data_IF_036704573113
#
_entry.id   IF_036704573113
#
_cell.length_a   1.000
_cell.length_b   1.000
_cell.length_c   1.000
_cell.angle_alpha   90.00
_cell.angle_beta   90.00
_cell.angle_gamma   90.00
#
_symmetry.space_group_name_H-M   'P 1'
#
loop_
_entity.id
_entity.type
_entity.pdbx_description
1 polymer ?
#
# COMPACT_ATOMS: atom_id res chain seq x y z
N UNK A 1 -2.04 35.58 -17.63
CA UNK A 1 -1.78 35.21 -16.16
C UNK A 1 -0.40 34.61 -16.31
N UNK A 2 0.66 34.25 -15.15
CA UNK A 2 1.91 33.44 -15.11
C UNK A 2 1.95 32.24 -15.40
N UNK A 3 2.77 31.07 -15.97
CA UNK A 3 2.26 29.80 -15.74
C UNK A 3 3.05 28.86 -14.25
N UNK A 4 3.19 29.79 -13.35
CA UNK A 4 3.46 29.75 -12.26
C UNK A 4 1.89 29.74 -11.35
N UNK A 5 1.44 31.03 -11.71
CA UNK A 5 -0.27 30.62 -11.16
C UNK A 5 -1.29 29.80 -11.80
N UNK A 6 -0.90 28.67 -12.29
CA UNK A 6 -1.61 27.67 -12.74
C UNK A 6 -1.57 26.82 -11.56
N UNK A 7 -0.39 26.54 -11.11
CA UNK A 7 -0.38 25.16 -10.41
C UNK A 7 -0.90 25.50 -9.11
N UNK A 8 -1.80 26.61 -8.53
CA UNK A 8 -2.12 26.60 -7.42
C UNK A 8 -3.74 26.68 -7.45
N UNK A 9 -4.82 26.84 -6.51
CA UNK A 9 -5.98 26.82 -6.94
C UNK A 9 -6.58 28.18 -7.00
N UNK A 10 -7.78 28.18 -7.53
CA UNK A 10 -8.66 27.01 -7.91
C UNK A 10 -8.46 25.93 -8.74
N UNK A 11 -8.46 24.86 -8.65
CA UNK A 11 -8.34 23.89 -9.87
C UNK A 11 -9.63 23.30 -10.60
N UNK A 12 -9.79 23.95 -11.48
CA UNK A 12 -10.61 23.09 -12.86
C UNK A 12 -11.06 21.57 -12.74
N UNK A 13 -12.25 20.85 -13.21
CA UNK A 13 -12.36 19.55 -12.59
C UNK A 13 -11.95 18.56 -13.05
N UNK A 14 -11.22 18.72 -14.10
CA UNK A 14 -9.98 18.02 -14.95
C UNK A 14 -8.74 17.96 -14.56
N UNK A 15 -8.64 18.89 -13.72
CA UNK A 15 -6.66 18.91 -12.96
C UNK A 15 -7.11 18.10 -11.55
N UNK A 16 -8.55 18.28 -10.94
CA UNK A 16 -8.89 17.53 -9.37
C UNK A 16 -9.03 16.28 -9.93
N UNK A 17 -9.68 15.73 -11.23
CA UNK A 17 -9.66 14.27 -11.46
C UNK A 17 -8.30 13.62 -11.96
N UNK A 18 -6.95 14.51 -12.23
CA UNK A 18 -6.14 13.75 -12.61
C UNK A 18 -5.36 13.70 -11.42
N UNK A 19 -5.13 14.60 -10.52
CA UNK A 19 -4.55 14.26 -9.34
C UNK A 19 -4.96 13.56 -8.14
N UNK A 20 -6.28 13.53 -7.81
CA UNK A 20 -7.38 12.70 -6.99
C UNK A 20 -7.07 11.83 -7.40
N UNK A 21 -7.47 11.28 -8.58
CA UNK A 21 -8.08 9.76 -9.81
C UNK A 21 -6.57 9.38 -9.70
N UNK A 22 -5.47 9.91 -9.59
CA UNK A 22 -4.32 9.09 -9.91
C UNK A 22 -4.01 8.57 -8.01
N UNK A 23 -4.23 9.76 -7.05
CA UNK A 23 -3.91 9.48 -5.52
C UNK A 23 -4.94 8.12 -5.42
N UNK A 24 -6.04 8.26 -5.64
CA UNK A 24 -7.09 7.39 -5.74
C UNK A 24 -6.29 5.83 -5.69
N UNK A 25 -6.29 6.01 -7.01
CA UNK A 25 -5.78 4.42 -7.68
C UNK A 25 -4.88 4.17 -6.84
N UNK A 26 -3.49 5.03 -6.56
CA UNK A 26 -2.17 4.45 -6.00
C UNK A 26 -2.20 4.22 -4.56
N UNK A 27 -3.65 4.51 -3.68
CA UNK A 27 -3.79 4.60 -2.53
C UNK A 27 -4.16 3.11 -2.71
N UNK A 28 -5.20 2.40 -3.53
CA UNK A 28 -6.28 1.39 -3.87
C UNK A 28 -5.53 0.27 -4.04
N UNK A 29 -4.18 0.60 -4.56
CA UNK A 29 -3.17 -0.59 -4.88
C UNK A 29 -2.32 -0.42 -3.65
N UNK A 30 -2.09 -0.21 -3.09
CA UNK A 30 -1.43 -0.24 -1.63
C UNK A 30 -2.24 -0.48 -0.71
N UNK A 31 -3.53 -0.11 -0.62
CA UNK A 31 -4.43 -0.93 0.54
C UNK A 31 -4.50 -2.49 -0.20
N UNK A 32 -4.56 -2.79 -1.21
CA UNK A 32 -4.77 -4.45 -1.29
C UNK A 32 -3.71 -4.68 -1.24
N UNK A 33 -2.48 -4.54 -1.70
CA UNK A 33 -1.05 -4.97 -1.48
C UNK A 33 -0.73 -4.91 0.30
N UNK A 34 -0.82 -3.89 1.06
CA UNK A 34 -0.42 -4.19 2.61
C UNK A 34 -1.32 -4.50 3.08
N UNK A 35 -2.80 -5.17 3.03
CA UNK A 35 -3.85 -6.03 3.61
C UNK A 35 -3.32 -7.26 3.53
N UNK A 36 -3.29 -7.46 2.16
CA UNK A 36 -2.60 -8.78 1.69
C UNK A 36 -1.81 -9.65 2.65
N UNK A 37 -0.40 -8.67 2.11
CA UNK A 37 0.90 -8.79 3.04
C UNK A 37 0.78 -8.66 4.85
N UNK A 38 -0.04 -8.26 4.90
CA UNK A 38 -0.46 -7.89 6.39
C UNK A 38 -1.24 -9.36 7.17
N UNK A 39 -1.92 -9.75 6.18
CA UNK A 39 -2.82 -11.02 6.86
C UNK A 39 -2.19 -12.06 7.07
N UNK A 40 -0.85 -12.49 5.62
CA UNK A 40 -0.18 -13.61 5.58
C UNK A 40 0.56 -13.10 6.77
N UNK A 41 1.69 -11.97 6.90
CA UNK A 41 2.63 -11.92 7.85
C UNK A 41 1.51 -12.04 9.56
N UNK A 42 0.51 -12.06 9.62
CA UNK A 42 -0.19 -11.91 10.94
C UNK A 42 -0.34 -13.32 11.32
N UNK A 43 -0.50 -14.46 10.14
CA UNK A 43 -0.98 -15.86 10.13
C UNK A 43 0.56 -16.72 10.30
N UNK A 44 1.68 -16.21 9.43
CA UNK A 44 2.40 -17.00 9.42
C UNK A 44 3.65 -16.58 10.54
N UNK A 45 3.84 -15.59 10.78
CA UNK A 45 5.08 -15.30 11.80
C UNK A 45 4.81 -15.88 13.11
N UNK A 46 3.34 -16.06 13.71
CA UNK A 46 3.45 -16.67 15.32
C UNK A 46 3.76 -18.08 15.25
N UNK A 47 3.74 -18.90 13.95
CA UNK A 47 3.72 -20.11 13.93
C UNK A 47 5.32 -20.32 13.53
N UNK A 48 5.92 -19.64 13.33
CA UNK A 48 7.14 -19.31 12.37
C UNK A 48 8.21 -18.99 13.81
N UNK A 49 7.64 -17.79 14.96
CA UNK A 49 8.41 -17.91 15.67
C UNK A 49 8.91 -19.05 16.45
N UNK A 50 7.54 -19.65 16.62
CA UNK A 50 7.69 -21.12 17.91
C UNK A 50 8.53 -22.02 17.40
N UNK A 51 8.64 -21.96 16.04
CA UNK A 51 9.49 -22.90 15.12
C UNK A 51 10.79 -22.78 15.41
N UNK A 52 11.20 -21.42 15.21
CA UNK A 52 12.80 -21.19 15.43
C UNK A 52 13.16 -20.77 17.11
N UNK A 53 12.19 -20.81 17.96
CA UNK A 53 12.53 -20.67 19.68
C UNK A 53 12.53 -22.21 19.32
N UNK A 54 11.77 -23.16 19.25
CA UNK A 54 12.00 -25.00 19.05
C UNK A 54 13.62 -25.36 18.56
N UNK A 55 13.89 -24.67 17.47
CA UNK A 55 14.71 -24.84 16.51
C UNK A 55 16.17 -24.46 17.66
N UNK A 56 16.32 -23.35 18.32
CA UNK A 56 17.44 -22.96 18.80
C UNK A 56 17.25 -24.00 20.16
N UNK A 57 16.26 -24.49 20.84
CA UNK A 57 16.44 -25.05 21.98
C UNK A 57 17.19 -26.69 21.83
N UNK A 58 16.55 -26.90 20.35
CA UNK A 58 17.63 -28.31 19.98
C UNK A 58 18.92 -28.04 19.58
N UNK A 59 19.44 -26.89 19.68
CA UNK A 59 20.93 -26.52 19.29
C UNK A 59 21.13 -27.30 17.89
N UNK A 60 20.68 -26.96 17.12
CA UNK A 60 20.87 -27.13 15.90
C UNK A 60 22.34 -25.95 15.62
N UNK A 61 23.49 -26.96 14.77
CA UNK A 61 24.49 -26.21 14.56
C UNK A 61 24.50 -24.67 12.86
N UNK A 62 24.84 -23.79 13.45
CA UNK A 62 24.40 -23.02 12.52
C UNK A 62 22.91 -22.26 12.57
N UNK A 63 22.50 -22.62 13.22
CA UNK A 63 20.70 -21.67 13.27
C UNK A 63 20.85 -20.74 14.74
N UNK A 64 20.75 -19.52 14.58
CA UNK A 64 20.64 -18.64 15.85
C UNK A 64 19.63 -17.64 15.36
N UNK A 65 19.05 -16.96 16.26
CA UNK A 65 18.21 -16.48 16.03
C UNK A 65 17.93 -16.15 17.37
N UNK A 66 17.69 -14.20 17.67
CA UNK A 66 18.07 -13.45 18.47
C UNK A 66 16.54 -12.53 18.81
N UNK A 67 16.26 -11.78 19.72
CA UNK A 67 14.86 -11.00 19.67
C UNK A 67 14.89 -9.97 19.05
N UNK A 68 16.29 -9.62 18.99
CA UNK A 68 16.03 -8.35 17.55
C UNK A 68 15.53 -8.48 16.22
N UNK A 69 15.65 -9.96 15.97
CA UNK A 69 15.43 -10.08 14.40
C UNK A 69 13.96 -10.39 14.95
N UNK A 70 13.82 -10.81 15.50
CA UNK A 70 11.78 -10.58 16.11
C UNK A 70 10.99 -9.67 15.89
N UNK A 71 12.29 -7.98 16.72
CA UNK A 71 11.55 -7.29 16.83
C UNK A 71 11.47 -6.26 15.28
N UNK A 72 12.66 -6.86 14.47
CA UNK A 72 12.50 -6.92 13.11
C UNK A 72 10.85 -7.23 12.38
N UNK A 73 10.67 -8.35 12.53
CA UNK A 73 9.80 -8.70 11.49
C UNK A 73 8.55 -8.28 12.19
N UNK A 74 8.40 -8.08 13.90
CA UNK A 74 7.34 -7.48 14.37
C UNK A 74 7.08 -5.93 13.79
N UNK A 75 8.02 -5.05 13.70
CA UNK A 75 8.26 -3.84 12.80
C UNK A 75 7.87 -3.92 11.21
N UNK A 76 8.29 -5.04 10.40
CA UNK A 76 7.42 -5.50 9.16
C UNK A 76 6.08 -5.27 9.04
N UNK A 77 5.61 -6.08 10.42
CA UNK A 77 4.03 -5.72 10.22
C UNK A 77 3.31 -4.93 10.98
N UNK A 78 4.23 -4.42 11.63
CA UNK A 78 3.31 -2.84 11.87
C UNK A 78 3.90 -1.78 10.48
N UNK A 79 4.61 -2.04 9.86
CA UNK A 79 5.04 -1.06 8.49
C UNK A 79 3.93 -1.44 7.42
N UNK A 80 3.65 -2.63 7.53
CA UNK A 80 2.63 -3.08 6.61
C UNK A 80 0.99 -2.51 7.10
N UNK A 81 1.09 -2.66 7.98
CA UNK A 81 -0.08 -2.49 8.93
C UNK A 81 -0.50 -0.82 8.93
N UNK A 82 0.63 -0.04 8.99
CA UNK A 82 0.30 1.47 8.48
C UNK A 82 -0.17 1.90 7.49
N UNK A 83 0.94 1.47 5.95
CA UNK A 83 0.09 1.65 4.66
C UNK A 83 -1.27 1.07 4.63
N UNK A 84 -1.54 0.09 5.27
CA UNK A 84 -3.24 0.09 4.92
C UNK A 84 -3.82 0.80 5.50
N UNK A 85 -3.60 0.91 6.50
CA UNK A 85 -4.62 2.34 7.36
C UNK A 85 -4.75 3.57 7.08
N UNK A 86 -3.07 3.98 6.54
CA UNK A 86 -2.54 5.35 5.41
C UNK A 86 -3.53 5.28 4.17
N UNK A 87 -3.15 4.13 3.64
CA UNK A 87 -3.78 3.82 2.29
C UNK A 87 -5.59 3.92 2.28
N UNK A 88 -6.18 3.42 3.26
CA UNK A 88 -7.39 3.24 3.64
C UNK A 88 -8.07 4.47 3.91
N UNK A 89 -7.34 5.73 4.49
CA UNK A 89 -7.69 7.19 4.93
C UNK A 89 -7.21 7.97 3.59
N UNK A 90 -6.75 7.27 2.86
CA UNK A 90 -6.56 7.64 1.27
C UNK A 90 -7.42 7.78 0.21
N UNK A 91 -8.31 6.29 0.30
CA UNK A 91 -9.07 5.96 -0.94
C UNK A 91 -10.17 6.77 -0.17
N UNK A 92 -10.63 7.06 0.89
CA UNK A 92 -11.96 7.99 1.73
C UNK A 92 -11.54 9.69 1.38
N UNK A 93 -10.73 10.07 1.55
CA UNK A 93 -10.39 11.51 1.33
C UNK A 93 -10.79 11.41 0.07
N UNK A 94 -10.51 10.61 -1.36
CA UNK A 94 -10.04 10.66 -2.37
C UNK A 94 -11.14 10.85 -3.16
N UNK A 95 -11.98 9.70 -2.23
CA UNK A 95 -14.00 9.61 -2.78
C UNK A 95 -14.48 11.22 -2.61
N UNK A 96 -14.15 11.73 -1.00
CA UNK A 96 -14.76 12.63 -0.46
C UNK A 96 -14.87 14.70 -1.10
N UNK A 97 -13.38 14.21 -1.49
CA UNK A 97 -13.21 15.22 -2.18
C UNK A 97 -13.86 15.13 -4.15
N UNK A 98 -13.91 13.97 -4.54
CA UNK A 98 -14.63 13.77 -5.98
C UNK A 98 -15.41 13.54 -6.38
N UNK A 99 -16.31 12.40 -5.12
CA UNK A 99 -17.92 13.03 -5.92
C UNK A 99 -18.72 13.86 -5.74
N UNK A 100 -18.28 14.93 -5.30
CA UNK A 100 -19.06 16.30 -5.27
C UNK A 100 -18.69 16.90 -6.52
N UNK A 101 -18.02 16.53 -7.61
CA UNK A 101 -17.19 17.54 -8.85
C UNK A 101 -18.35 16.83 -9.91
N UNK A 102 -19.40 15.44 -9.16
CA UNK A 102 -20.52 14.79 -10.35
C UNK A 102 -21.16 15.52 -10.48
N UNK A 103 -21.30 15.86 -9.11
CA UNK A 103 -22.55 17.18 -8.79
C UNK A 103 -22.57 18.19 -9.59
N UNK A 104 -23.68 17.97 -10.25
CA UNK A 104 -23.89 19.77 -10.97
C UNK A 104 -25.45 20.08 -10.62
N UNK A 105 -24.64 21.54 -9.79
CA UNK A 105 -26.18 22.15 -9.23
C UNK A 105 -25.96 23.33 -9.89
N UNK A 106 -27.53 23.96 -10.25
CA UNK A 106 -28.17 24.98 -10.87
C UNK A 106 -27.82 25.84 -9.84
N UNK A 107 -27.13 26.72 -10.18
CA UNK A 107 -27.21 28.06 -9.05
C UNK A 107 -29.01 28.68 -9.52
N UNK A 108 -28.95 29.55 -8.88
CA UNK A 108 -30.30 30.53 -8.62
C UNK A 108 -30.87 30.89 -9.94
N UNK A 109 -29.69 31.68 -10.99
CA UNK A 109 -29.78 32.12 -12.12
C UNK A 109 -29.48 31.01 -13.45
N UNK A 110 -29.86 29.90 -12.80
CA UNK A 110 -29.49 29.02 -14.34
C UNK A 110 -28.16 28.74 -14.86
N UNK A 111 -27.43 28.48 -13.98
CA UNK A 111 -26.00 28.80 -14.62
C UNK A 111 -25.56 26.95 -13.75
N UNK A 112 -24.93 26.28 -14.52
CA UNK A 112 -24.41 25.07 -14.01
C UNK A 112 -23.18 25.71 -13.19
N UNK A 113 -23.20 25.32 -12.07
CA UNK A 113 -22.45 25.33 -11.00
C UNK A 113 -22.01 24.45 -10.00
N UNK A 114 -20.61 24.26 -10.46
CA UNK A 114 -20.00 22.24 -9.52
C UNK A 114 -19.61 22.65 -8.84
N UNK A 115 -20.34 22.00 -7.64
CA UNK A 115 -20.07 22.59 -5.92
C UNK A 115 -18.97 22.59 -5.47
N UNK A 116 -17.64 21.92 -5.86
CA UNK A 116 -16.30 21.65 -4.35
C UNK A 116 -15.42 22.76 -4.71
N UNK A 117 -15.50 23.19 -5.83
CA UNK A 117 -13.96 23.84 -6.10
C UNK A 117 -14.17 25.63 -6.64
N UNK A 118 -15.53 25.79 -6.70
CA UNK A 118 -15.54 27.60 -7.34
C UNK A 118 -15.52 28.18 -5.67
N UNK A 119 -15.58 27.86 -4.60
CA UNK A 119 -14.91 28.67 -3.75
C UNK A 119 -13.94 28.92 -3.68
N UNK A 120 -13.15 30.27 -3.79
CA UNK A 120 -11.57 30.47 -3.40
C UNK A 120 -11.14 29.72 -2.14
N UNK A 121 -11.57 29.81 -1.11
CA UNK A 121 -11.53 29.24 0.09
C UNK A 121 -11.82 27.80 0.42
N UNK A 122 -12.06 26.83 -0.06
CA UNK A 122 -12.68 25.56 0.03
C UNK A 122 -11.52 24.86 -0.83
N UNK A 123 -11.09 25.62 -2.05
CA UNK A 123 -10.39 24.92 -2.90
C UNK A 123 -8.86 24.67 -2.12
N UNK A 124 -8.59 26.06 -1.48
CA UNK A 124 -7.50 26.50 -0.55
C UNK A 124 -7.27 25.64 0.60
N UNK A 125 -8.27 24.99 1.24
CA UNK A 125 -8.67 24.05 2.42
C UNK A 125 -8.31 22.61 1.78
N UNK A 126 -8.98 22.18 0.88
CA UNK A 126 -9.15 21.09 0.17
C UNK A 126 -7.58 20.71 -0.58
N UNK A 127 -6.98 22.00 -1.01
CA UNK A 127 -5.50 21.55 -1.71
C UNK A 127 -4.36 21.52 0.15
N UNK A 128 -4.78 22.13 1.01
CA UNK A 128 -3.78 21.53 2.29
C UNK A 128 -3.94 20.08 2.40
N UNK A 129 -5.36 20.06 2.85
CA UNK A 129 -5.70 19.05 2.96
C UNK A 129 -5.04 17.70 1.98
N UNK A 130 -5.05 17.70 1.05
CA UNK A 130 -4.62 16.95 -0.23
C UNK A 130 -3.02 16.72 0.36
N UNK A 131 -2.17 18.27 0.41
CA UNK A 131 -0.62 18.30 0.26
C UNK A 131 -0.13 17.04 1.41
N UNK A 132 -0.94 17.33 2.82
CA UNK A 132 -0.75 17.27 4.06
C UNK A 132 -0.61 15.18 4.01
N UNK A 133 -1.52 15.35 3.21
CA UNK A 133 -2.22 13.49 3.18
C UNK A 133 -0.78 13.20 2.04
N UNK A 134 -0.99 13.48 0.94
CA UNK A 134 0.33 13.23 -0.32
C UNK A 134 1.96 13.20 0.68
N UNK A 135 2.36 14.05 1.59
CA UNK A 135 3.69 14.19 2.51
C UNK A 135 3.32 13.22 3.59
N UNK A 136 1.76 12.58 4.38
CA UNK A 136 2.36 11.71 4.85
C UNK A 136 2.36 10.40 4.15
N UNK A 137 1.46 9.99 3.00
CA UNK A 137 1.91 9.13 2.37
C UNK A 137 3.30 8.87 2.03
N UNK A 138 3.95 9.60 1.86
CA UNK A 138 5.24 9.69 0.95
C UNK A 138 6.08 9.41 2.55
N UNK A 139 5.44 10.08 3.44
CA UNK A 139 6.65 9.57 4.75
C UNK A 139 6.59 7.67 5.24
N UNK A 140 5.47 7.52 5.12
CA UNK A 140 4.67 6.20 5.30
C UNK A 140 5.28 5.15 4.35
N UNK A 141 5.41 5.74 2.92
CA UNK A 141 6.06 5.02 2.13
C UNK A 141 7.55 4.83 2.41
N UNK A 142 8.08 5.78 2.76
CA UNK A 142 10.09 6.15 2.69
C UNK A 142 10.07 4.65 4.21
N UNK A 143 9.69 5.18 5.29
CA UNK A 143 9.64 4.79 6.17
C UNK A 143 9.46 3.00 6.06
N UNK A 144 8.16 2.23 5.36
CA UNK A 144 8.28 0.96 5.17
C UNK A 144 9.56 0.68 4.10
N UNK A 145 9.37 1.53 2.69
CA UNK A 145 10.43 0.90 2.18
C UNK A 145 11.98 0.77 2.90
N UNK A 146 12.18 1.72 3.69
CA UNK A 146 13.29 1.25 4.69
C UNK A 146 12.99 -0.14 5.31
N UNK A 147 14.18 -1.38 5.41
CA UNK A 147 13.91 -2.12 5.75
C UNK A 147 13.02 -3.54 6.26
N UNK A 148 11.60 -3.44 5.28
CA UNK A 148 11.19 -4.17 5.34
C UNK A 148 11.63 -5.09 4.18
N UNK A 149 12.37 -4.96 3.43
CA UNK A 149 13.27 -6.18 2.52
C UNK A 149 13.85 -6.68 3.41
N UNK A 150 14.79 -6.12 3.98
CA UNK A 150 15.89 -7.07 5.45
C UNK A 150 15.04 -7.76 6.03
N UNK A 151 14.06 -7.34 6.95
CA UNK A 151 13.24 -8.08 7.22
C UNK A 151 12.67 -9.69 6.81
N UNK A 152 12.16 -9.52 5.60
CA UNK A 152 11.84 -10.30 4.66
C UNK A 152 12.74 -11.47 4.26
N UNK A 153 13.88 -11.13 3.99
CA UNK A 153 15.09 -11.87 3.67
C UNK A 153 15.57 -12.58 5.00
N UNK A 154 15.77 -11.94 6.02
CA UNK A 154 15.92 -12.36 7.28
C UNK A 154 14.85 -13.56 7.75
N UNK A 155 13.95 -13.38 7.64
CA UNK A 155 13.05 -14.24 7.58
C UNK A 155 13.01 -15.18 7.17
N UNK A 156 13.26 -15.15 5.69
CA UNK A 156 13.29 -16.59 4.69
C UNK A 156 14.52 -17.54 4.88
N UNK A 157 15.80 -16.78 5.43
CA UNK A 157 16.84 -17.30 5.28
C UNK A 157 16.73 -17.96 6.68
N UNK A 158 15.56 -17.43 7.52
CA UNK A 158 15.98 -18.50 9.34
C UNK A 158 14.82 -19.70 8.81
N UNK A 159 14.00 -19.15 8.18
CA UNK A 159 12.89 -20.57 7.57
C UNK A 159 13.08 -21.45 6.54
N UNK A 160 14.07 -21.34 6.26
CA UNK A 160 14.76 -22.47 5.60
C UNK A 160 15.71 -23.44 6.11
N UNK A 161 16.43 -22.89 7.00
CA UNK A 161 17.62 -23.08 8.27
C UNK A 161 16.55 -23.59 9.31
N UNK A 162 15.65 -23.48 9.66
CA UNK A 162 14.80 -23.67 11.06
C UNK A 162 14.08 -25.67 10.77
N UNK A 163 14.56 -26.30 11.63
CA UNK A 163 13.87 -27.50 12.06
C UNK A 163 12.57 -27.51 11.66
N UNK A 164 12.04 -28.34 10.81
CA UNK A 164 10.32 -28.09 10.69
C UNK A 164 10.03 -29.49 10.97
N UNK A 165 9.44 -29.30 12.32
CA UNK A 165 8.40 -30.62 13.03
C UNK A 165 6.96 -30.63 12.57
N UNK A 166 6.56 -32.29 11.91
CA UNK A 166 5.36 -32.22 11.63
C UNK A 166 4.05 -31.45 12.14
N UNK A 167 3.89 -30.96 13.46
CA UNK A 167 3.45 -30.37 14.36
C UNK A 167 3.13 -28.81 13.52
N UNK A 168 4.29 -28.06 13.19
CA UNK A 168 4.44 -26.48 12.61
C UNK A 168 4.08 -26.73 11.23
N UNK A 169 4.36 -28.06 10.99
CA UNK A 169 3.77 -28.18 9.12
C UNK A 169 2.06 -28.04 9.05
N UNK A 170 1.70 -28.90 9.94
CA UNK A 170 0.41 -29.18 9.74
C UNK A 170 -0.06 -28.17 10.44
N UNK A 171 0.16 -27.24 11.95
CA UNK A 171 -0.88 -25.94 11.79
C UNK A 171 -0.63 -24.70 10.64
N UNK A 172 0.42 -24.90 10.16
CA UNK A 172 0.79 -24.29 8.66
C UNK A 172 0.22 -24.41 7.70
N UNK A 173 -0.06 -25.72 7.70
CA UNK A 173 -1.50 -26.20 6.31
C UNK A 173 -2.83 -25.70 6.36
N UNK A 174 -3.00 -25.87 7.83
CA UNK A 174 -4.60 -25.64 8.12
C UNK A 174 -4.72 -24.33 8.28
N UNK A 175 -3.78 -23.18 8.36
CA UNK A 175 -4.02 -22.12 8.55
C UNK A 175 -4.04 -20.82 7.21
N UNK A 176 -3.02 -21.79 6.54
CA UNK A 176 -3.27 -21.48 5.09
C UNK A 176 -3.96 -22.05 4.13
N UNK A 177 -4.84 -23.11 4.84
CA UNK A 177 -5.72 -23.50 3.60
C UNK A 177 -5.25 -24.32 2.43
N UNK A 178 -3.74 -24.96 2.46
CA UNK A 178 -3.20 -25.50 1.77
C UNK A 178 -3.64 -26.72 1.23
N UNK A 179 -4.44 -27.63 1.95
CA UNK A 179 -5.29 -29.02 1.60
C UNK A 179 -6.25 -28.88 0.45
N UNK A 180 -6.18 -28.80 -0.81
CA UNK A 180 -7.28 -29.12 -1.47
C UNK A 180 -7.45 -30.46 -1.85
N UNK A 181 -9.29 -30.65 -1.58
CA UNK A 181 -9.80 -31.45 -1.30
C UNK A 181 -9.21 -32.86 -2.89
N UNK A 182 -8.88 -32.15 -3.56
CA UNK A 182 -8.10 -33.13 -4.95
C UNK A 182 -7.12 -33.57 -4.81
N UNK A 183 -6.73 -33.20 -3.98
CA UNK A 183 -4.46 -33.02 -4.29
C UNK A 183 -4.71 -34.57 -3.44
N UNK A 184 -4.98 -35.56 -2.66
CA UNK A 184 -4.67 -36.71 -2.17
C UNK A 184 -3.75 -37.59 -2.42
N UNK A 185 -3.22 -37.25 -3.20
CA UNK A 185 -2.65 -38.37 -4.25
C UNK A 185 -0.92 -38.33 -4.32
N UNK A 186 -0.47 -37.12 -3.73
CA UNK A 186 0.88 -36.62 -3.87
C UNK A 186 0.83 -36.10 -2.85
N UNK A 187 1.88 -36.74 -1.62
CA UNK A 187 2.55 -36.11 0.01
C UNK A 187 3.22 -34.93 -0.65
N UNK A 188 4.08 -35.02 -1.58
CA UNK A 188 4.97 -34.44 -1.88
C UNK A 188 4.82 -32.69 -2.52
N UNK A 189 3.77 -33.05 -2.96
CA UNK A 189 2.96 -31.64 -4.33
C UNK A 189 2.50 -30.65 -2.52
N UNK A 190 1.59 -31.30 -2.05
CA UNK A 190 0.62 -30.58 -1.18
C UNK A 190 1.72 -29.19 -0.19
N UNK A 191 3.01 -30.41 0.08
CA UNK A 191 4.11 -29.73 0.91
C UNK A 191 5.05 -28.31 0.33
N UNK A 192 4.79 -28.69 -0.93
CA UNK A 192 5.21 -27.44 -1.97
C UNK A 192 4.81 -26.52 -2.47
N UNK A 193 3.57 -26.64 -2.23
CA UNK A 193 2.44 -25.41 -2.55
C UNK A 193 2.71 -24.70 -1.01
N UNK A 194 2.39 -24.85 -0.02
CA UNK A 194 2.77 -24.62 1.50
C UNK A 194 3.45 -23.95 1.77
N UNK A 195 4.86 -24.25 0.97
CA UNK A 195 6.05 -23.34 0.82
C UNK A 195 5.67 -22.58 0.31
N UNK A 196 5.48 -22.48 -1.46
CA UNK A 196 5.73 -21.53 -2.34
C UNK A 196 4.57 -20.64 -1.33
N UNK A 197 3.52 -20.76 -0.52
CA UNK A 197 2.21 -19.91 0.03
C UNK A 197 3.05 -19.05 1.12
N UNK A 198 4.04 -19.72 1.57
CA UNK A 198 4.65 -18.60 2.91
C UNK A 198 5.98 -18.10 1.93
N UNK A 199 6.43 -18.39 0.98
CA UNK A 199 7.26 -17.84 0.28
C UNK A 199 6.69 -16.16 -0.37
N UNK A 200 5.77 -16.49 -1.19
CA UNK A 200 5.19 -15.32 -1.24
C UNK A 200 4.47 -14.59 -0.54
N UNK A 201 4.45 -14.84 0.96
CA UNK A 201 3.54 -14.51 1.85
C UNK A 201 4.60 -13.18 2.64
N UNK A 202 5.58 -12.71 2.22
CA UNK A 202 6.38 -11.54 2.47
C UNK A 202 6.49 -10.75 0.93
N UNK A 203 6.49 -9.51 0.85
CA UNK A 203 6.91 -8.84 0.18
C UNK A 203 7.99 -8.42 -0.56
N UNK A 204 8.36 -9.09 -1.48
CA UNK A 204 9.64 -8.96 -2.07
C UNK A 204 9.74 -7.28 -2.50
N UNK A 205 11.39 -7.00 -2.32
CA UNK A 205 11.96 -5.56 -2.63
C UNK A 205 12.16 -5.13 -3.48
N UNK A 206 11.16 -5.81 -4.67
CA UNK A 206 11.15 -5.73 -6.53
C UNK A 206 9.18 -4.82 -6.21
N UNK A 207 8.76 -5.35 -5.36
CA UNK A 207 7.01 -4.69 -5.39
C UNK A 207 7.60 -3.45 -3.99
N UNK A 208 8.09 -3.66 -3.25
CA UNK A 208 8.55 -2.09 -2.58
C UNK A 208 9.10 -1.19 -3.43
N UNK A 209 10.02 -1.20 -3.78
CA UNK A 209 10.93 -0.44 -5.18
C UNK A 209 9.66 0.49 -5.96
N UNK A 210 9.01 -1.09 -6.80
CA UNK A 210 7.75 -0.31 -7.75
C UNK A 210 6.99 0.53 -6.99
N UNK A 211 6.55 0.38 -5.67
CA UNK A 211 5.44 0.85 -5.16
C UNK A 211 5.84 2.18 -4.79
N UNK A 212 6.96 2.41 -4.19
CA UNK A 212 8.32 3.54 -4.37
C UNK A 212 8.31 4.31 -5.64
N UNK A 213 8.61 3.58 -6.46
CA UNK A 213 8.88 4.29 -7.81
C UNK A 213 7.50 5.10 -8.37
N UNK A 214 6.52 4.51 -8.17
CA UNK A 214 5.19 4.88 -8.81
C UNK A 214 4.58 5.59 -8.54
N UNK A 215 5.34 5.93 -6.67
CA UNK A 215 4.66 7.04 -6.17
C UNK A 215 5.47 8.77 -6.56
N UNK A 216 6.44 8.54 -6.99
CA UNK A 216 7.08 9.50 -6.68
C UNK A 216 7.21 10.30 -8.33
N UNK A 217 7.39 9.13 -9.32
CA UNK A 217 7.33 9.64 -10.63
C UNK A 217 6.55 9.98 -11.06
N UNK A 218 4.93 9.12 -10.68
CA UNK A 218 3.66 9.66 -10.65
C UNK A 218 2.96 11.02 -10.27
N UNK A 219 3.19 11.40 -9.16
CA UNK A 219 3.36 12.38 -8.26
C UNK A 219 3.96 13.68 -9.34
N UNK A 220 5.23 13.58 -9.49
CA UNK A 220 6.10 14.47 -10.54
C UNK A 220 5.28 14.75 -11.67
N UNK A 221 4.82 13.52 -12.46
CA UNK A 221 3.78 13.31 -14.26
C UNK A 221 2.54 14.57 -13.15
N UNK A 222 2.24 14.35 -12.41
CA UNK A 222 1.16 14.51 -11.81
C UNK A 222 1.02 16.26 -11.91
N UNK A 223 2.15 16.61 -11.49
CA UNK A 223 2.38 17.80 -10.85
C UNK A 223 2.59 18.62 -12.09
N UNK A 224 3.62 18.07 -13.53
CA UNK A 224 3.83 18.79 -14.28
C UNK A 224 2.50 18.83 -15.40
N UNK A 225 1.41 18.16 -15.41
CA UNK A 225 0.06 17.68 -16.01
C UNK A 225 -1.00 18.77 -15.26
N UNK A 226 -0.49 19.38 -14.42
CA UNK A 226 -1.36 20.01 -13.81
C UNK A 226 -1.74 21.39 -14.47
N UNK A 227 -0.97 22.13 -14.85
CA UNK A 227 -0.92 23.65 -15.48
C UNK A 227 -1.69 23.26 -16.78
N UNK A 228 -1.46 21.77 -17.37
CA UNK A 228 -2.43 21.69 -18.55
C UNK A 228 -3.84 21.71 -18.82
N UNK A 229 -3.98 20.61 -17.51
CA UNK A 229 -5.81 20.55 -17.45
C UNK A 229 -6.01 21.67 -16.70
N UNK A 230 -5.19 22.42 -16.10
CA UNK A 230 -5.99 23.86 -15.39
C UNK A 230 -6.04 24.90 -17.00
N UNK A 231 -6.04 24.82 -17.99
CA UNK A 231 -5.80 25.46 -19.49
C UNK A 231 -7.36 25.50 -19.77
N UNK A 232 -7.98 24.94 -19.77
CA UNK A 232 -9.71 24.54 -20.60
C UNK A 232 -10.26 25.41 -19.94
N UNK A 233 -10.36 27.02 -20.00
CA UNK A 233 -10.57 27.69 -20.84
C UNK A 233 -10.04 29.51 -21.89
N UNK A 234 -9.32 28.41 -22.22
CA UNK A 234 -8.67 29.20 -23.56
C UNK A 234 -9.62 28.93 -25.11
N UNK A 235 -10.40 27.67 -25.13
CA UNK A 235 -11.21 27.74 -26.37
C UNK A 235 -12.82 27.73 -26.31
N UNK A 236 -13.32 28.22 -25.14
CA UNK A 236 -14.49 28.80 -25.28
C UNK A 236 -14.76 30.28 -24.74
N UNK A 237 -13.76 30.91 -25.30
CA UNK A 237 -13.81 32.18 -25.15
C UNK A 237 -13.36 33.04 -26.51
N UNK A 238 -13.37 31.99 -27.70
CA UNK A 238 -13.68 32.94 -28.84
C UNK A 238 -15.23 32.80 -29.40
#
# INVERSE_FOLDING_TARGET
>A
MSYVSRFFPPYYKYAVFLFIGFQFLYCAVVLAISEAYYKSATLILPIAYRMFDDTVKKNVPGFHWTQDEKHELEMYKHKMMTLWVTSTIGVLLCMIITIPQFFDFNDKRGNRSHLCLVHRRLAWLMFFIMTSFVLAMFLALVWAWLGTGTAARSFHEHFVLAEKEEQFLTELEETLDCTNDDDKEVPDEHVSRCWQNVNIGFINDFWLDLLFYVYIVGNILVLIAIPFFNRCQFVLML
#
